data_IF_473014185488
#
_entry.id   IF_473014185488
#
_cell.length_a   1.000
_cell.length_b   1.000
_cell.length_c   1.000
_cell.angle_alpha   90.00
_cell.angle_beta   90.00
_cell.angle_gamma   90.00
#
_symmetry.space_group_name_H-M   'P 1'
#
loop_
_entity.id
_entity.type
_entity.pdbx_description
1 polymer ?
#
# COMPACT_ATOMS: atom_id res chain seq x y z
N UNK A 1 -4.98 -7.84 -12.94
CA UNK A 1 -4.60 -6.77 -13.73
C UNK A 1 -5.29 -5.46 -12.93
N UNK A 2 -4.21 -4.60 -12.61
CA UNK A 2 -4.74 -3.47 -11.15
C UNK A 2 -5.87 -1.98 -12.21
N UNK A 3 -6.98 -1.97 -12.03
CA UNK A 3 -7.83 -1.09 -12.64
C UNK A 3 -7.53 -0.08 -12.71
N UNK A 4 -7.68 1.34 -13.55
CA UNK A 4 -7.16 2.54 -14.01
C UNK A 4 -7.31 3.24 -12.76
N UNK A 5 -8.77 3.63 -11.81
CA UNK A 5 -8.27 4.14 -10.36
C UNK A 5 -7.84 3.69 -9.11
N UNK A 6 -7.25 2.58 -9.42
CA UNK A 6 -6.39 2.08 -8.40
C UNK A 6 -4.61 2.14 -9.04
N UNK A 7 -4.08 2.69 -9.86
CA UNK A 7 -3.03 3.01 -10.36
C UNK A 7 -1.92 4.17 -9.94
N UNK A 8 -2.19 4.19 -8.39
CA UNK A 8 -2.11 5.21 -7.80
C UNK A 8 -0.65 4.98 -6.67
N UNK A 9 0.07 5.43 -6.20
CA UNK A 9 1.48 5.25 -4.71
C UNK A 9 2.14 4.25 -5.50
N UNK A 10 2.34 3.01 -4.66
CA UNK A 10 3.17 1.64 -5.11
C UNK A 10 2.40 1.03 -6.48
N UNK A 11 1.44 1.17 -6.77
CA UNK A 11 0.58 0.48 -7.75
C UNK A 11 0.85 1.30 -9.33
N UNK A 12 1.06 2.79 -9.13
CA UNK A 12 1.08 3.54 -10.32
C UNK A 12 2.41 2.59 -11.31
N UNK A 13 1.91 2.48 -12.84
CA UNK A 13 2.30 1.65 -13.90
C UNK A 13 4.04 1.85 -13.87
N UNK A 14 4.06 3.81 -14.14
CA UNK A 14 5.79 4.06 -14.36
C UNK A 14 6.37 4.22 -12.89
N UNK A 15 6.95 3.28 -12.52
CA UNK A 15 7.83 3.41 -10.93
C UNK A 15 9.07 3.10 -11.70
N UNK A 16 10.13 3.25 -11.20
CA UNK A 16 11.02 2.37 -10.78
C UNK A 16 11.11 1.72 -9.70
N UNK A 17 12.15 0.55 -9.86
CA UNK A 17 12.01 -0.57 -8.97
C UNK A 17 12.19 -0.05 -7.09
N UNK A 18 13.49 1.32 -7.62
CA UNK A 18 13.86 1.84 -6.08
C UNK A 18 12.26 2.25 -5.15
N UNK A 19 11.54 3.16 -6.32
CA UNK A 19 10.65 4.03 -5.51
C UNK A 19 9.59 3.33 -5.65
N UNK A 20 9.39 1.98 -6.58
CA UNK A 20 8.13 1.35 -5.96
C UNK A 20 8.04 0.44 -4.37
N UNK A 21 9.50 -0.11 -4.70
CA UNK A 21 10.13 -0.72 -2.94
C UNK A 21 9.80 0.40 -1.75
N UNK A 22 10.24 1.59 -1.97
CA UNK A 22 10.05 2.81 -1.14
C UNK A 22 9.14 2.99 -0.50
N UNK A 23 7.61 2.95 -1.62
CA UNK A 23 6.55 3.48 -1.30
C UNK A 23 5.90 2.08 -0.91
N UNK A 24 6.29 0.84 -1.09
CA UNK A 24 5.70 -0.12 -0.57
C UNK A 24 6.13 -0.14 0.98
N UNK A 25 7.67 -0.02 0.93
CA UNK A 25 7.59 -0.28 2.83
C UNK A 25 7.23 1.06 3.41
N UNK A 26 6.89 2.18 2.94
CA UNK A 26 5.95 3.49 4.01
C UNK A 26 5.04 2.70 3.91
N UNK A 27 4.04 2.34 2.99
CA UNK A 27 2.82 1.86 3.55
C UNK A 27 2.42 0.70 4.07
N UNK A 28 3.63 0.06 4.65
CA UNK A 28 2.96 -1.07 5.16
C UNK A 28 4.15 -0.53 6.95
N UNK A 29 4.54 0.51 6.98
CA UNK A 29 4.95 0.85 7.63
C UNK A 29 3.57 1.68 8.52
N UNK A 30 2.83 2.32 7.81
CA UNK A 30 1.77 2.92 8.06
C UNK A 30 0.30 2.17 8.54
N UNK A 31 0.68 1.16 7.75
CA UNK A 31 -0.34 -0.05 8.35
C UNK A 31 -0.06 -0.18 9.30
N UNK A 32 1.40 -1.02 9.83
CA UNK A 32 1.58 -0.98 11.45
C UNK A 32 0.83 -0.34 12.10
N UNK A 33 1.28 1.14 11.93
CA UNK A 33 0.90 2.36 12.92
C UNK A 33 -0.62 2.18 13.07
N UNK A 34 -0.99 2.50 12.03
CA UNK A 34 -2.75 3.15 12.04
C UNK A 34 -3.76 1.73 12.20
N UNK A 35 -4.00 0.40 11.44
CA UNK A 35 -4.41 -0.64 11.94
C UNK A 35 -4.01 -1.88 13.00
N UNK A 36 -2.27 -1.73 13.01
CA UNK A 36 -2.23 -2.40 14.52
C UNK A 36 -2.01 -3.82 13.36
N UNK A 37 -2.57 -4.96 14.60
CA UNK A 37 -2.61 -6.68 14.41
C UNK A 37 -3.85 -6.85 13.08
N UNK A 38 -4.76 -5.32 13.10
CA UNK A 38 -5.58 -5.71 12.17
C UNK A 38 -5.34 -5.03 10.83
N UNK A 39 -4.44 -4.96 10.23
CA UNK A 39 -3.60 -4.40 9.29
C UNK A 39 -2.97 -5.76 8.72
N UNK A 40 -2.50 -6.94 9.38
CA UNK A 40 -1.46 -7.67 9.38
C UNK A 40 -1.39 -8.71 8.25
N UNK A 41 -2.51 -8.62 7.10
CA UNK A 41 -3.05 -9.23 5.73
C UNK A 41 -2.15 -8.69 5.18
N UNK A 42 -2.54 -7.37 5.27
CA UNK A 42 -2.01 -6.16 3.96
C UNK A 42 -0.85 -6.32 4.58
N UNK A 43 -0.10 -5.81 5.49
CA UNK A 43 1.34 -6.01 5.72
C UNK A 43 2.25 -6.70 5.23
N UNK A 44 1.38 -8.20 5.46
CA UNK A 44 2.18 -9.62 5.02
C UNK A 44 2.32 -9.59 3.46
N UNK A 45 0.81 -9.06 2.82
CA UNK A 45 1.15 -8.92 1.44
C UNK A 45 2.20 -7.42 0.68
N UNK A 46 1.81 -6.99 1.63
CA UNK A 46 2.92 -5.61 0.95
C UNK A 46 3.87 -5.96 1.16
N UNK A 47 4.98 -6.98 2.18
CA UNK A 47 5.91 -7.47 2.25
C UNK A 47 6.29 -8.12 1.33
N UNK A 48 4.92 -9.37 0.84
CA UNK A 48 5.37 -10.11 -0.37
C UNK A 48 5.70 -9.80 -1.75
N UNK A 49 4.91 -8.56 -2.11
CA UNK A 49 5.27 -7.39 -2.56
C UNK A 49 6.55 -6.69 -3.34
N UNK A 50 7.23 -6.68 -2.43
CA UNK A 50 8.02 -5.42 -2.26
C UNK A 50 9.59 -6.50 -2.89
N UNK A 51 9.29 -7.91 -3.04
CA UNK A 51 10.08 -9.18 -3.69
C UNK A 51 9.44 -9.55 -4.98
N UNK A 52 8.26 -9.67 -4.88
CA UNK A 52 7.26 -9.76 -6.20
C UNK A 52 6.39 -9.28 -6.87
N UNK A 53 6.44 -8.40 -7.86
CA UNK A 53 5.52 -7.50 -8.15
C UNK A 53 4.72 -8.27 -8.35
N UNK A 54 4.24 -9.55 -9.34
CA UNK A 54 3.11 -9.91 -9.47
C UNK A 54 2.02 -10.03 -8.12
N UNK A 55 2.81 -9.54 -6.84
CA UNK A 55 1.85 -9.25 -6.16
C UNK A 55 0.77 -8.63 -5.49
N UNK A 56 1.13 -6.89 -6.38
CA UNK A 56 0.58 -6.12 -6.23
C UNK A 56 -1.34 -5.95 -6.19
N UNK A 57 -1.56 -6.48 -6.90
CA UNK A 57 -3.22 -6.91 -6.99
C UNK A 57 -3.18 -7.41 -5.66
N UNK A 58 -2.78 -8.58 -5.42
CA UNK A 58 -3.49 -8.95 -3.76
C UNK A 58 -2.89 -8.30 -2.51
N UNK A 59 -1.61 -7.10 -2.75
CA UNK A 59 -2.22 -6.49 -1.50
C UNK A 59 -2.60 -4.96 -1.89
N UNK A 60 -3.19 -4.28 -3.16
CA UNK A 60 -4.60 -3.98 -3.20
C UNK A 60 -5.95 -4.53 -2.29
N UNK A 61 -6.18 -6.03 -2.95
CA UNK A 61 -6.89 -6.50 -2.33
C UNK A 61 -7.07 -6.26 -0.78
N UNK A 62 -6.28 -6.79 -0.61
CA UNK A 62 -6.14 -6.39 1.29
C UNK A 62 -6.16 -5.39 1.60
N UNK A 63 -5.93 -4.14 1.03
CA UNK A 63 -5.97 -2.64 1.18
C UNK A 63 -7.74 -2.50 1.41
N UNK A 64 -7.91 -2.91 0.86
CA UNK A 64 -9.56 -2.83 0.17
C UNK A 64 -9.92 -3.53 1.18
N UNK A 65 -9.87 -5.03 2.14
CA UNK A 65 -10.26 -5.80 2.44
C UNK A 65 -10.53 -5.03 4.06
N UNK A 66 -9.84 -4.01 4.18
CA UNK A 66 -9.54 -2.72 5.57
C UNK A 66 -11.04 -2.55 5.68
N UNK A 67 -11.54 -2.58 7.15
CA UNK A 67 -12.44 -1.85 7.56
C UNK A 67 -12.67 -0.43 7.28
N UNK A 68 -13.18 0.05 6.88
CA UNK A 68 -13.46 1.51 6.13
C UNK A 68 -12.65 2.35 7.38
N UNK A 69 -12.29 2.43 8.49
CA UNK A 69 -11.59 3.72 9.51
C UNK A 69 -10.09 3.33 9.27
N UNK A 70 -9.77 2.02 9.30
CA UNK A 70 -8.37 1.59 9.38
C UNK A 70 -7.79 1.99 7.75
N UNK A 71 -8.61 1.47 6.66
CA UNK A 71 -8.62 2.15 5.32
C UNK A 71 -8.13 3.83 4.93
N UNK A 72 -8.93 4.49 5.61
CA UNK A 72 -9.05 5.65 5.10
C UNK A 72 -8.08 6.34 6.25
N UNK A 73 -7.65 5.79 7.57
CA UNK A 73 -6.53 6.48 8.35
C UNK A 73 -5.25 5.80 7.16
N UNK A 74 -4.67 4.92 7.25
CA UNK A 74 -3.67 4.12 5.88
C UNK A 74 -3.45 5.20 4.90
N UNK A 75 -4.63 5.29 3.89
CA UNK A 75 -5.01 6.03 2.71
C UNK A 75 -4.16 7.30 3.29
N UNK A 76 -5.01 8.19 3.90
CA UNK A 76 -4.54 9.60 4.43
C UNK A 76 -3.78 9.51 4.48
N UNK A 77 -3.27 8.74 5.81
CA UNK A 77 -1.67 8.95 5.74
C UNK A 77 -0.42 9.07 5.34
N UNK A 78 -1.08 7.97 4.00
CA UNK A 78 0.07 7.55 3.05
C UNK A 78 0.64 8.84 2.30
N UNK A 79 -1.26 9.32 1.75
CA UNK A 79 -0.99 10.45 1.16
C UNK A 79 -0.57 11.89 1.77
N UNK A 80 -0.53 11.90 3.25
CA UNK A 80 -0.06 13.19 3.70
C UNK A 80 1.43 13.13 3.46
N UNK A 81 1.96 11.63 3.92
CA UNK A 81 3.81 11.51 3.64
C UNK A 81 3.80 11.87 2.30
N UNK A 82 3.69 12.08 0.72
CA UNK A 82 4.07 11.88 0.00
C UNK A 82 3.12 13.51 -0.88
N UNK A 83 2.68 14.69 -0.54
CA UNK A 83 1.96 15.58 -0.38
C UNK A 83 3.34 16.70 -0.35
N UNK A 84 3.82 16.89 -1.63
CA UNK A 84 5.26 18.06 -1.52
C UNK A 84 4.21 19.00 -0.45
N UNK A 85 5.25 19.80 0.02
CA UNK A 85 5.09 21.34 0.72
C UNK A 85 4.23 22.28 -0.08
#
# INVERSE_FOLDING_TARGET
MIPPIDRWGPFADDLSYAERLARLRSLRAITHLCAGPRGDRLATELHRAEHDASRLPCALAALDALAALDRRQVLASFARLHRSA
#
